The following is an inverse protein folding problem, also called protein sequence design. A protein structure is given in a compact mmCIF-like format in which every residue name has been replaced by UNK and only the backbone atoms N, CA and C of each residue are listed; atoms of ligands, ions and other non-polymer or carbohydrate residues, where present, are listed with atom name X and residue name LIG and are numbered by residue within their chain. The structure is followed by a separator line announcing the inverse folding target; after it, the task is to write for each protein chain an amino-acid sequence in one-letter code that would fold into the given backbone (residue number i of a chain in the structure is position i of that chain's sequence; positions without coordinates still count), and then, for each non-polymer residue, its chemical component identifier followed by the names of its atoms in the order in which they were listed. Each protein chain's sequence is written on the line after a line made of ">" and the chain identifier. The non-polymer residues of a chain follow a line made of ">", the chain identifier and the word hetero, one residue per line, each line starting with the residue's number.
data_IF_512777121865
#
_entry.id   IF_512777121865
#
_cell.length_a   1.000
_cell.length_b   1.000
_cell.length_c   1.000
_cell.angle_alpha   90.00
_cell.angle_beta   90.00
_cell.angle_gamma   90.00
#
_symmetry.space_group_name_H-M   'P 1'
#
loop_
_entity.id
_entity.type
_entity.pdbx_description
1 polymer ?
#
# COMPACT_ATOMS: atom_id res chain seq x y z
N UNK A 1 -2.80 -2.82 -15.77
CA UNK A 1 -3.08 -4.08 -15.28
C UNK A 1 -1.90 -4.03 -14.20
N UNK A 2 -0.72 -3.60 -14.65
CA UNK A 2 0.79 -3.84 -14.17
C UNK A 2 1.12 -3.35 -12.88
N UNK A 3 0.36 -1.68 -12.68
CA UNK A 3 0.12 -1.59 -11.56
C UNK A 3 -0.39 -2.65 -10.13
N UNK A 4 -1.52 -3.09 -10.86
CA UNK A 4 -2.21 -3.86 -9.75
C UNK A 4 -1.30 -4.95 -9.43
N UNK A 5 -0.54 -5.64 -9.88
CA UNK A 5 0.08 -6.63 -10.17
C UNK A 5 1.47 -6.96 -9.22
N UNK A 6 2.16 -5.53 -9.92
CA UNK A 6 3.33 -4.86 -9.15
C UNK A 6 2.61 -4.68 -7.19
N UNK A 7 1.58 -3.95 -6.97
CA UNK A 7 1.27 -3.63 -6.23
C UNK A 7 1.01 -4.57 -4.99
N UNK A 8 0.11 -5.60 -5.49
CA UNK A 8 -0.41 -7.00 -4.77
C UNK A 8 0.34 -7.64 -4.05
N UNK A 9 1.89 -7.77 -5.29
CA UNK A 9 3.21 -8.52 -4.56
C UNK A 9 3.79 -7.45 -3.47
N UNK A 10 3.77 -6.38 -3.28
CA UNK A 10 4.36 -5.44 -2.78
C UNK A 10 3.59 -5.58 -1.00
N UNK A 11 2.43 -6.15 -1.34
CA UNK A 11 1.35 -5.86 -0.06
C UNK A 11 1.67 -7.21 0.28
N UNK A 12 1.70 -8.65 0.06
CA UNK A 12 2.02 -9.85 0.19
C UNK A 12 3.25 -9.26 1.05
N UNK A 13 4.65 -9.12 0.27
CA UNK A 13 6.00 -8.90 1.16
C UNK A 13 5.53 -7.88 2.03
N UNK A 14 4.68 -7.10 2.34
CA UNK A 14 4.68 -6.17 3.52
C UNK A 14 4.26 -7.11 4.63
N UNK A 15 3.14 -7.75 4.59
CA UNK A 15 2.67 -8.99 5.32
C UNK A 15 3.47 -9.90 5.69
N UNK A 16 4.13 -10.43 4.90
CA UNK A 16 5.46 -11.29 5.24
C UNK A 16 6.67 -10.57 6.26
N UNK A 17 6.88 -9.30 5.92
CA UNK A 17 7.65 -8.32 6.81
C UNK A 17 7.16 -8.11 7.59
N UNK A 18 6.25 -7.95 7.98
CA UNK A 18 5.04 -7.38 9.12
C UNK A 18 5.43 -8.67 10.03
N UNK A 19 4.92 -9.68 9.50
CA UNK A 19 4.89 -11.00 10.55
C UNK A 19 6.31 -11.69 10.72
N UNK A 20 7.47 -11.30 9.95
CA UNK A 20 8.87 -11.51 10.64
C UNK A 20 9.15 -10.47 11.43
N UNK A 21 8.09 -8.77 11.94
CA UNK A 21 8.41 -8.04 12.60
C UNK A 21 9.48 -7.32 12.11
N UNK A 22 9.98 -6.81 10.93
CA UNK A 22 10.57 -6.21 9.96
C UNK A 22 9.72 -5.04 9.94
N UNK A 23 9.39 -3.97 10.37
CA UNK A 23 8.61 -3.23 10.04
C UNK A 23 9.18 -1.89 9.59
N UNK A 24 10.57 -1.93 9.30
CA UNK A 24 11.14 -1.17 8.15
C UNK A 24 10.91 -1.29 7.02
N UNK A 25 11.27 -2.72 6.73
CA UNK A 25 11.00 -3.45 5.62
C UNK A 25 9.49 -2.21 5.01
N UNK A 26 8.27 -2.18 5.77
CA UNK A 26 7.21 -2.32 5.75
C UNK A 26 6.84 -0.40 5.44
N UNK A 27 7.91 0.00 6.15
CA UNK A 27 8.28 1.78 5.69
C UNK A 27 8.42 1.63 4.42
N UNK A 28 9.81 1.26 4.22
CA UNK A 28 10.36 1.10 2.65
C UNK A 28 9.40 0.79 1.50
N UNK A 29 8.36 -0.49 1.95
CA UNK A 29 7.68 -1.13 0.72
C UNK A 29 6.65 0.22 0.59
N UNK A 30 6.29 1.03 1.77
CA UNK A 30 5.37 2.28 2.10
C UNK A 30 5.66 3.05 0.65
N UNK A 31 6.67 3.99 1.44
CA UNK A 31 7.53 4.64 0.44
C UNK A 31 7.30 4.24 -1.48
N UNK A 32 7.77 3.70 -1.36
CA UNK A 32 7.61 2.19 -2.75
C UNK A 32 6.57 2.58 -3.88
N UNK A 33 5.63 1.86 -2.82
CA UNK A 33 4.18 2.00 -3.58
C UNK A 33 3.19 3.37 -3.44
N UNK A 34 3.31 3.80 -2.55
CA UNK A 34 2.99 5.72 -2.21
C UNK A 34 3.37 6.02 -4.15
N UNK A 35 4.52 6.04 -4.20
CA UNK A 35 5.30 6.78 -5.39
C UNK A 35 4.65 6.45 -6.62
N UNK A 36 4.31 4.81 -7.01
CA UNK A 36 3.46 4.02 -8.00
C UNK A 36 1.79 4.47 -7.79
N UNK A 37 1.28 4.38 -6.46
CA UNK A 37 0.27 4.73 -6.34
C UNK A 37 -0.27 6.34 -6.88
N UNK A 38 0.62 7.70 -6.29
CA UNK A 38 0.13 8.66 -6.99
C UNK A 38 0.67 8.87 -8.53
N UNK A 39 1.35 8.06 -9.08
CA UNK A 39 1.59 7.93 -10.58
C UNK A 39 0.35 7.78 -11.47
N UNK A 40 -0.68 7.11 -10.73
CA UNK A 40 -1.89 6.46 -11.73
C UNK A 40 -2.61 7.05 -10.68
N UNK A 41 -3.09 7.89 -10.07
CA UNK A 41 -4.30 8.76 -9.54
C UNK A 41 -4.76 8.08 -8.19
N UNK A 42 -4.25 6.90 -7.62
CA UNK A 42 -4.81 6.29 -6.74
C UNK A 42 -4.47 6.71 -5.07
N UNK A 43 -5.30 8.17 -4.88
CA UNK A 43 -4.94 8.98 -3.62
C UNK A 43 -5.26 8.32 -2.46
N UNK A 44 -5.98 7.59 -2.35
CA UNK A 44 -6.59 7.18 -1.16
C UNK A 44 -5.63 5.90 -0.70
N UNK A 45 -4.98 5.27 -1.76
CA UNK A 45 -3.66 3.79 -1.81
C UNK A 45 -2.60 5.15 -1.29
N UNK A 46 -2.09 6.01 -2.13
CA UNK A 46 -0.84 6.62 -1.30
C UNK A 46 -0.97 7.65 -0.13
N UNK A 47 -2.36 8.05 0.23
CA UNK A 47 -2.13 8.36 1.71
C UNK A 47 -2.04 7.26 3.40
N UNK A 48 -2.20 6.31 2.64
CA UNK A 48 -2.13 4.58 3.55
C UNK A 48 -0.79 4.44 3.35
N UNK A 49 -0.06 4.31 2.15
CA UNK A 49 1.37 4.12 2.25
C UNK A 49 1.99 5.50 2.71
N UNK A 50 1.67 6.46 2.73
CA UNK A 50 2.48 7.10 3.51
C UNK A 50 2.22 7.65 4.64
N UNK A 51 1.58 6.94 5.50
CA UNK A 51 1.06 6.83 6.92
C UNK A 51 1.72 5.34 7.64
N UNK A 52 2.02 4.57 6.52
CA UNK A 52 2.83 3.16 6.73
C UNK A 52 4.41 3.90 7.12
N UNK A 53 4.55 4.27 5.39
CA UNK A 53 5.79 5.33 5.86
C UNK A 53 6.58 5.75 6.94
N UNK A 54 5.71 6.85 7.43
CA UNK A 54 6.21 7.75 8.48
C UNK A 54 5.38 6.90 9.98
N UNK A 55 5.15 5.90 10.07
CA UNK A 55 4.97 4.93 11.38
C UNK A 55 6.12 5.65 12.33
N UNK A 56 5.81 5.91 13.41
CA UNK A 56 7.01 5.94 14.49
C UNK A 56 7.46 4.98 14.91
N UNK A 57 8.80 4.69 15.45
CA UNK A 57 9.43 3.42 15.82
C UNK A 57 8.44 4.00 17.39
N UNK A 58 8.19 2.07 17.77
CA UNK A 58 7.31 2.08 18.88
C UNK A 58 8.60 1.43 20.13
N UNK A 59 7.75 1.43 21.21
CA UNK A 59 8.42 1.26 22.59
C UNK A 59 8.88 0.12 22.98
N UNK A 60 8.20 -1.25 21.93
CA UNK A 60 8.51 -2.69 22.00
C UNK A 60 8.11 -2.81 20.08
N UNK A 61 8.50 -3.96 20.04
CA UNK A 61 8.28 -4.66 18.97
C UNK A 61 6.97 -5.13 18.98
N UNK A 62 6.17 -5.85 19.74
CA UNK A 62 4.28 -5.43 19.44
C UNK A 62 3.46 -4.40 19.54
N UNK A 63 3.92 -3.49 20.19
CA UNK A 63 3.84 -1.98 19.87
C UNK A 63 3.66 -1.34 18.58
N UNK A 64 4.97 -1.05 18.28
CA UNK A 64 5.34 -1.47 16.55
C UNK A 64 4.48 -2.26 15.95
N UNK A 65 4.17 -3.69 15.77
CA UNK A 65 3.65 -4.45 15.16
C UNK A 65 2.06 -4.45 15.06
N UNK A 66 1.58 -3.73 16.21
CA UNK A 66 0.15 -3.39 16.58
C UNK A 66 -0.02 -2.56 15.99
N UNK A 67 0.71 -1.62 15.96
CA UNK A 67 0.11 0.02 15.03
C UNK A 67 0.00 -0.39 13.39
N UNK A 68 0.91 -1.14 13.08
CA UNK A 68 1.04 -1.59 11.38
C UNK A 68 0.49 -2.21 11.10
N UNK A 69 -0.09 -3.05 11.92
CA UNK A 69 -0.92 -4.37 11.00
C UNK A 69 -2.53 -3.64 11.20
N UNK A 70 -2.73 -2.89 11.79
CA UNK A 70 -4.33 -2.36 10.89
C UNK A 70 -4.24 -1.29 9.63
N UNK A 71 -2.98 -0.89 9.39
CA UNK A 71 -2.79 -0.03 8.36
C UNK A 71 -2.38 -1.00 7.20
N UNK A 72 -1.58 -2.18 7.24
CA UNK A 72 -1.39 -3.42 6.48
C UNK A 72 -2.83 -3.64 5.84
N UNK A 73 -3.42 -4.11 6.60
CA UNK A 73 -4.95 -4.75 6.25
C UNK A 73 -5.82 -3.85 5.52
N UNK A 74 -5.53 -2.61 5.98
CA UNK A 74 -6.73 -1.46 5.18
C UNK A 74 -6.13 -1.63 3.44
N UNK A 75 -4.99 -1.85 3.08
CA UNK A 75 -4.41 -1.78 1.40
C UNK A 75 -5.17 -2.63 0.85
N UNK A 76 -5.57 -3.82 1.07
CA UNK A 76 -6.27 -4.53 0.30
C UNK A 76 -7.77 -3.96 -0.24
N UNK A 77 -8.36 -3.73 1.08
CA UNK A 77 -9.93 -3.08 0.15
C UNK A 77 -9.38 -2.29 -0.50
N UNK A 78 -8.87 -1.19 -0.64
CA UNK A 78 -8.63 -0.13 -0.90
C UNK A 78 -8.06 -0.30 -2.58
N UNK A 79 -7.49 -1.29 -2.85
CA UNK A 79 -6.94 -1.74 -3.99
C UNK A 79 -8.01 -2.49 -4.92
N UNK A 80 -8.57 -3.17 -3.92
CA UNK A 80 -10.04 -3.96 -4.67
C UNK A 80 -10.83 -2.84 -5.34
N UNK A 81 -10.93 -1.50 -4.99
CA UNK A 81 -12.00 -0.65 -4.73
C UNK A 81 -11.17 0.16 -6.56
N UNK A 82 -9.76 0.06 -6.37
CA UNK A 82 -9.05 0.89 -7.42
C UNK A 82 -9.52 0.17 -8.44
N UNK A 83 -9.02 -1.47 -8.32
CA UNK A 83 -9.39 -2.39 -9.50
C UNK A 83 -11.02 -1.92 -9.85
N UNK A 84 -11.76 -2.13 -8.86
CA UNK A 84 -12.93 -2.19 -9.45
C UNK A 84 -13.47 -0.52 -10.03
N UNK A 85 -12.37 0.53 -9.87
CA UNK A 85 -13.02 1.43 -10.81
C UNK A 85 -12.31 1.30 -12.10
N UNK A 86 -10.95 0.69 -12.11
CA UNK A 86 -10.46 0.80 -13.10
C UNK A 86 -11.46 -0.08 -14.51
N UNK A 87 -11.93 -0.91 -13.66
CA UNK A 87 -12.56 -1.99 -14.74
C UNK A 87 -13.88 -1.55 -15.07
N UNK A 88 -14.51 -0.52 -14.48
CA UNK A 88 -16.15 0.23 -14.72
C UNK A 88 -15.80 1.02 -15.36
N UNK A 89 -14.81 1.83 -15.55
CA UNK A 89 -14.83 3.76 -15.47
C UNK A 89 -13.40 3.19 -16.36
N UNK A 90 -13.04 2.81 -17.43
CA UNK A 90 -12.03 2.55 -18.14
C UNK A 90 -11.55 3.99 -18.90
N UNK A 91 -10.64 5.04 -17.32
CA UNK A 91 -10.42 6.48 -18.60
C UNK A 91 -10.38 6.34 -19.99
N UNK A 92 -11.26 7.61 -20.29
CA UNK A 92 -10.93 7.64 -22.21
C UNK A 92 -10.17 8.43 -22.06
N UNK A 93 -8.64 7.96 -22.07
CA UNK A 93 -7.31 8.64 -22.36
C UNK A 93 -6.63 7.44 -23.61
N UNK A 94 -7.37 7.58 -24.71
CA UNK A 94 -6.25 7.57 -26.00
C UNK A 94 -7.18 8.34 -26.99
N UNK A 95 -7.08 9.41 -27.39
CA UNK A 95 -7.89 10.78 -28.34
C UNK A 95 -5.99 11.64 -27.91
N UNK A 96 -5.72 10.91 -29.19
CA UNK A 96 -4.55 11.92 -29.84
C UNK A 96 -4.05 10.92 -30.73
#
# INVERSE_FOLDING_TARGET
>A
LKFLQTTQSGFAEMETSLAAGNVQRVRELGHRIKSAARAVGALGLAALCERLEHLPPGATFEAEHAAAQPMVAALWPVLGQISEHIMHDPCPTDSA
#
